data_IF_818523614979
#
_entry.id   IF_818523614979
#
_cell.length_a   1.000
_cell.length_b   1.000
_cell.length_c   1.000
_cell.angle_alpha   90.00
_cell.angle_beta   90.00
_cell.angle_gamma   90.00
#
_symmetry.space_group_name_H-M   'P 1'
#
loop_
_entity.id
_entity.type
_entity.pdbx_description
1 polymer ?
#
# COMPACT_ATOMS: atom_id res chain seq x y z
N UNK A 1 -8.24 -4.31 -14.55
CA UNK A 1 -8.59 -4.37 -13.47
C UNK A 1 -7.67 -3.71 -12.52
N UNK A 2 -7.55 -2.69 -11.73
CA UNK A 2 -6.82 -2.01 -10.69
C UNK A 2 -6.44 -3.09 -9.94
N UNK A 3 -5.49 -3.99 -9.32
CA UNK A 3 -4.55 -4.73 -8.35
C UNK A 3 -4.31 -3.82 -7.62
N UNK A 4 -4.24 -3.73 -5.96
CA UNK A 4 -3.78 -3.40 -4.72
C UNK A 4 -2.29 -3.52 -4.36
N UNK A 5 -1.72 -4.73 -5.18
CA UNK A 5 -0.53 -5.01 -5.54
C UNK A 5 0.17 -4.85 -7.11
N UNK A 6 0.95 -4.27 -7.35
CA UNK A 6 1.60 -4.14 -8.72
C UNK A 6 2.55 -4.72 -8.78
N UNK A 7 2.63 -6.24 -9.34
CA UNK A 7 3.93 -6.84 -9.68
C UNK A 7 4.99 -5.73 -10.28
N UNK A 8 6.28 -5.57 -9.87
CA UNK A 8 7.14 -5.18 -10.73
C UNK A 8 7.20 -3.81 -11.43
N UNK A 9 7.23 -2.54 -10.12
CA UNK A 9 7.35 -1.58 -10.35
C UNK A 9 8.92 -0.86 -11.03
N UNK A 10 9.52 -1.86 -11.94
CA UNK A 10 10.35 -1.13 -12.12
C UNK A 10 10.60 0.16 -12.49
N UNK A 11 11.56 1.00 -12.10
CA UNK A 11 11.48 2.53 -11.67
C UNK A 11 10.46 3.47 -12.08
N UNK A 12 9.79 4.30 -10.95
CA UNK A 12 8.34 4.87 -11.53
C UNK A 12 9.08 6.34 -12.80
N UNK A 13 9.30 5.92 -14.13
CA UNK A 13 9.02 7.08 -14.80
C UNK A 13 7.67 7.79 -15.48
N UNK A 14 8.05 9.30 -15.74
CA UNK A 14 7.55 10.02 -16.64
C UNK A 14 7.44 9.19 -17.94
N UNK A 15 6.09 9.24 -18.55
CA UNK A 15 5.77 9.03 -19.90
C UNK A 15 6.22 10.63 -20.33
N UNK A 16 7.38 9.72 -21.51
CA UNK A 16 7.74 11.33 -22.91
C UNK A 16 6.08 10.93 -23.21
N UNK A 17 5.75 12.20 -23.92
CA UNK A 17 4.64 12.49 -24.30
C UNK A 17 4.56 11.74 -25.45
N UNK A 18 3.32 10.99 -25.89
CA UNK A 18 3.00 9.69 -27.00
C UNK A 18 2.11 11.18 -27.60
N UNK A 19 2.39 11.72 -28.21
CA UNK A 19 1.32 12.56 -29.12
C UNK A 19 0.11 11.86 -29.56
N UNK A 20 -0.77 11.86 -28.20
CA UNK A 20 -2.25 11.47 -28.66
C UNK A 20 -3.50 11.87 -27.68
N UNK A 21 -4.72 11.99 -28.09
CA UNK A 21 -5.38 13.18 -28.15
C UNK A 21 -5.92 13.19 -26.45
N UNK A 22 -5.69 14.39 -26.06
CA UNK A 22 -6.44 14.49 -24.82
C UNK A 22 -7.90 13.92 -23.98
N UNK A 23 -7.69 12.99 -23.18
CA UNK A 23 -8.80 13.18 -22.70
C UNK A 23 -9.19 13.97 -21.53
N UNK A 24 -10.61 14.62 -21.80
CA UNK A 24 -11.13 15.11 -20.72
C UNK A 24 -12.30 14.60 -19.86
N UNK A 25 -11.51 14.92 -18.30
CA UNK A 25 -12.06 14.06 -17.39
C UNK A 25 -13.16 15.29 -16.96
N UNK A 26 -14.01 14.98 -16.07
CA UNK A 26 -14.97 15.79 -15.30
C UNK A 26 -14.21 16.57 -14.08
N UNK A 27 -13.80 17.98 -14.12
CA UNK A 27 -13.87 18.64 -12.72
C UNK A 27 -13.96 17.78 -11.80
N UNK A 28 -12.78 17.63 -10.17
CA UNK A 28 -13.09 17.10 -9.24
C UNK A 28 -14.44 17.62 -8.69
N UNK A 29 -15.33 16.61 -8.19
CA UNK A 29 -16.46 17.11 -6.67
C UNK A 29 -15.78 16.94 -5.42
N UNK A 30 -15.94 18.25 -5.46
CA UNK A 30 -15.44 19.01 -4.26
C UNK A 30 -15.41 18.23 -3.17
N UNK A 31 -14.17 17.96 -2.54
CA UNK A 31 -14.03 17.63 -0.79
C UNK A 31 -14.77 18.73 -0.31
N UNK A 32 -16.18 18.36 0.26
CA UNK A 32 -16.76 18.99 1.44
C UNK A 32 -15.89 18.34 2.80
N UNK A 33 -15.90 19.56 3.86
CA UNK A 33 -15.00 19.15 4.76
C UNK A 33 -16.57 19.38 6.00
N UNK A 34 -16.41 18.16 6.54
CA UNK A 34 -17.29 17.56 7.53
C UNK A 34 -16.96 18.41 9.07
N UNK A 35 -16.85 19.75 8.77
CA UNK A 35 -17.36 20.25 10.54
C UNK A 35 -18.06 20.04 11.58
N UNK A 36 -17.93 19.35 12.62
CA UNK A 36 -18.20 19.99 14.40
C UNK A 36 -19.63 19.54 14.55
N UNK A 37 -19.47 19.07 15.57
CA UNK A 37 -19.75 19.49 16.98
C UNK A 37 -19.71 18.60 17.94
N UNK A 38 -19.04 19.34 19.29
CA UNK A 38 -19.26 19.11 20.39
C UNK A 38 -19.67 18.08 21.26
N UNK A 39 -18.72 17.88 22.69
CA UNK A 39 -18.31 16.88 24.01
C UNK A 39 -19.67 17.46 24.38
N UNK A 40 -20.23 16.13 25.82
CA UNK A 40 -20.13 16.56 27.08
C UNK A 40 -19.33 15.57 28.24
N UNK A 41 -19.06 15.91 29.13
CA UNK A 41 -18.09 14.98 30.17
C UNK A 41 -18.49 14.51 31.01
N UNK A 42 -17.57 13.63 31.33
CA UNK A 42 -17.14 13.03 32.79
C UNK A 42 -18.66 12.85 34.09
N UNK A 43 -18.41 11.43 34.20
CA UNK A 43 -19.05 11.47 35.72
C UNK A 43 -18.11 10.08 36.16
N UNK A 44 -17.27 9.93 37.52
CA UNK A 44 -16.68 9.21 38.47
C UNK A 44 -17.69 8.87 39.41
N UNK A 45 -17.52 7.69 39.77
CA UNK A 45 -17.49 7.38 41.18
C UNK A 45 -17.45 5.72 40.92
N UNK A 46 -17.34 4.75 42.16
CA UNK A 46 -16.26 4.52 42.96
C UNK A 46 -16.29 3.10 43.27
N UNK A 47 -14.64 2.98 44.15
CA UNK A 47 -15.00 1.49 44.33
C UNK A 47 -15.89 0.78 45.46
N UNK A 48 -15.73 -0.37 44.96
CA UNK A 48 -15.86 -2.04 45.99
C UNK A 48 -16.49 -1.98 47.44
N UNK A 49 -16.59 -3.50 48.12
CA UNK A 49 -16.04 -4.49 47.72
C UNK A 49 -16.76 -5.83 48.19
N UNK A 50 -16.69 -7.18 47.63
CA UNK A 50 -16.62 -8.12 47.56
C UNK A 50 -17.83 -9.22 48.32
N UNK A 51 -18.22 -10.29 47.72
CA UNK A 51 -18.05 -11.94 48.64
C UNK A 51 -18.58 -12.73 47.44
N UNK A 52 -17.80 -14.14 48.38
CA UNK A 52 -17.22 -15.32 47.73
C UNK A 52 -18.92 -15.98 48.24
N UNK A 53 -19.14 -17.20 47.65
CA UNK A 53 -18.75 -18.36 46.73
C UNK A 53 -19.16 -19.10 46.31
N UNK A 54 -18.90 -20.04 45.94
CA UNK A 54 -19.67 -21.56 45.48
C UNK A 54 -20.83 -21.99 44.69
N UNK A 55 -20.40 -22.68 43.36
CA UNK A 55 -21.12 -24.08 43.17
C UNK A 55 -22.15 -23.62 41.82
N UNK A 56 -21.46 -25.15 41.15
CA UNK A 56 -22.53 -25.79 40.14
C UNK A 56 -22.27 -25.47 38.70
N UNK A 57 -21.26 -26.46 37.48
CA UNK A 57 -21.36 -26.35 36.37
C UNK A 57 -23.13 -27.15 36.10
N UNK A 58 -23.83 -26.61 35.10
CA UNK A 58 -23.97 -27.73 33.93
C UNK A 58 -23.89 -27.35 32.43
N UNK A 59 -23.98 -28.69 31.65
CA UNK A 59 -23.15 -28.89 30.25
C UNK A 59 -24.11 -27.67 29.09
N UNK A 60 -23.61 -27.18 28.26
CA UNK A 60 -24.33 -26.77 27.11
C UNK A 60 -23.94 -25.57 26.17
N UNK A 61 -23.16 -25.84 25.29
CA UNK A 61 -23.30 -24.70 23.95
C UNK A 61 -22.64 -23.44 24.46
N UNK A 62 -21.32 -23.34 24.04
CA UNK A 62 -21.32 -22.29 23.06
C UNK A 62 -19.45 -22.43 22.18
N UNK A 63 -20.18 -22.86 21.16
CA UNK A 63 -18.72 -22.93 19.73
C UNK A 63 -19.19 -21.57 19.57
N UNK A 64 -18.58 -20.33 19.46
CA UNK A 64 -18.79 -18.77 19.13
C UNK A 64 -17.69 -17.95 19.72
N UNK A 65 -16.69 -18.21 20.37
CA UNK A 65 -15.80 -17.35 20.85
C UNK A 65 -14.72 -16.81 19.74
N UNK A 66 -14.31 -17.66 19.35
CA UNK A 66 -13.01 -17.85 18.16
C UNK A 66 -13.32 -16.77 17.13
N UNK A 67 -14.17 -15.98 16.20
CA UNK A 67 -13.88 -15.27 15.13
C UNK A 67 -14.51 -14.02 15.52
N UNK A 68 -14.22 -13.75 16.77
CA UNK A 68 -14.54 -12.04 16.85
C UNK A 68 -13.19 -11.56 17.31
N UNK A 69 -12.49 -12.68 18.48
CA UNK A 69 -10.74 -12.21 18.56
C UNK A 69 -10.16 -12.15 17.32
N UNK A 70 -9.91 -13.07 16.69
CA UNK A 70 -9.15 -12.86 15.50
C UNK A 70 -8.91 -11.39 14.54
N UNK A 71 -10.29 -11.33 13.86
CA UNK A 71 -10.60 -10.13 13.26
C UNK A 71 -10.78 -8.67 14.37
N UNK A 72 -10.71 -9.02 15.83
CA UNK A 72 -10.22 -7.59 16.22
C UNK A 72 -8.85 -7.37 16.04
N UNK A 73 -8.00 -8.69 16.39
CA UNK A 73 -6.61 -8.69 16.29
C UNK A 73 -6.07 -8.28 14.42
N UNK A 74 -7.33 -8.17 13.87
CA UNK A 74 -6.64 -8.06 12.22
C UNK A 74 -6.74 -6.22 11.98
N UNK A 75 -7.79 -5.82 12.66
CA UNK A 75 -8.01 -4.50 12.85
C UNK A 75 -6.79 -3.71 13.57
N UNK A 76 -6.18 -3.94 14.72
CA UNK A 76 -5.32 -3.71 15.06
C UNK A 76 -3.80 -4.17 14.99
N UNK A 77 -3.67 -4.95 13.70
CA UNK A 77 -2.47 -5.21 12.80
C UNK A 77 -2.83 -4.27 12.14
N UNK A 78 -3.48 -3.60 11.13
CA UNK A 78 -3.89 -2.72 10.67
C UNK A 78 -2.97 -0.76 10.28
N UNK A 79 -3.83 -0.72 11.89
CA UNK A 79 -4.12 0.20 12.17
C UNK A 79 -2.37 0.37 12.88
N UNK A 80 -1.40 -0.68 13.03
CA UNK A 80 -0.27 -0.52 13.53
C UNK A 80 0.88 -0.69 12.27
N UNK A 81 0.35 -1.26 11.49
CA UNK A 81 0.90 -1.29 10.02
C UNK A 81 0.60 0.28 9.39
N UNK A 82 -0.39 1.06 9.59
CA UNK A 82 -0.42 2.38 9.07
C UNK A 82 0.16 3.34 9.79
N UNK A 83 0.76 3.20 11.34
CA UNK A 83 1.78 4.06 11.80
C UNK A 83 3.06 3.69 11.44
N UNK A 84 3.49 2.27 11.05
CA UNK A 84 4.61 2.24 10.82
C UNK A 84 5.04 2.95 9.10
N UNK A 85 3.97 2.67 8.40
CA UNK A 85 3.75 3.48 6.95
C UNK A 85 4.06 4.62 6.85
N UNK A 86 3.54 5.37 7.91
CA UNK A 86 3.70 6.66 8.37
C UNK A 86 4.76 7.73 8.38
N UNK A 87 5.53 6.55 9.49
CA UNK A 87 6.87 6.90 10.07
C UNK A 87 7.73 6.58 9.49
N UNK A 88 7.38 5.44 8.30
CA UNK A 88 8.73 5.11 7.20
C UNK A 88 8.90 6.01 6.00
N UNK A 89 7.54 6.82 5.21
CA UNK A 89 7.47 7.56 4.61
C UNK A 89 8.05 8.89 4.90
N UNK A 90 7.99 9.18 6.07
CA UNK A 90 8.90 10.46 6.17
C UNK A 90 10.38 10.21 5.87
N UNK A 91 11.15 9.70 5.60
CA UNK A 91 12.09 9.40 4.92
C UNK A 91 12.23 9.73 3.75
N UNK A 92 11.24 9.78 3.04
CA UNK A 92 10.89 10.34 1.85
C UNK A 92 10.60 11.87 1.59
N UNK A 93 9.25 12.00 2.83
CA UNK A 93 8.91 13.31 2.99
C UNK A 93 10.29 14.60 3.40
N UNK A 94 11.26 14.41 3.91
CA UNK A 94 12.89 15.20 4.33
C UNK A 94 13.11 15.72 3.03
N UNK A 95 12.94 15.27 1.82
CA UNK A 95 13.66 15.23 0.25
C UNK A 95 12.41 16.21 0.00
N UNK A 96 11.42 16.62 -0.24
CA UNK A 96 10.11 16.98 -0.73
C UNK A 96 10.59 18.66 -0.81
N UNK A 97 10.75 18.77 -2.05
CA UNK A 97 10.73 20.27 -2.50
C UNK A 97 10.16 20.75 -3.49
N UNK A 98 9.91 22.47 -3.67
CA UNK A 98 9.86 22.65 -5.27
C UNK A 98 10.90 22.53 -6.04
N UNK A 99 11.06 21.40 -7.01
CA UNK A 99 11.99 21.83 -7.71
C UNK A 99 11.30 21.27 -8.98
N UNK A 100 11.76 21.49 -10.87
CA UNK A 100 11.66 21.18 -11.90
C UNK A 100 11.63 19.79 -12.21
N UNK A 101 10.98 18.98 -12.85
CA UNK A 101 11.01 18.37 -13.64
C UNK A 101 12.39 17.53 -13.97
N UNK A 102 12.46 16.43 -13.73
CA UNK A 102 13.86 15.99 -14.19
C UNK A 102 13.84 15.68 -15.56
N UNK A 103 14.87 16.55 -16.81
CA UNK A 103 14.57 16.39 -17.82
C UNK A 103 14.45 14.67 -18.77
N UNK A 104 15.54 14.00 -17.88
CA UNK A 104 15.32 12.57 -18.69
C UNK A 104 14.04 11.47 -17.91
N UNK A 105 13.24 12.36 -17.26
CA UNK A 105 12.42 11.52 -16.85
C UNK A 105 12.36 11.12 -15.48
N UNK A 106 13.13 10.97 -14.72
CA UNK A 106 13.17 9.85 -13.67
C UNK A 106 12.20 11.26 -12.36
N UNK A 107 11.76 10.55 -11.71
CA UNK A 107 10.43 10.72 -10.78
C UNK A 107 11.67 11.93 -9.71
N UNK A 108 10.95 12.49 -9.09
CA UNK A 108 11.62 13.11 -7.88
C UNK A 108 10.78 12.88 -6.64
N UNK A 109 11.46 13.16 -5.36
CA UNK A 109 10.50 13.07 -4.18
C UNK A 109 9.44 13.58 -4.06
N UNK A 110 8.74 14.79 -4.77
CA UNK A 110 7.49 15.33 -4.78
C UNK A 110 6.23 14.51 -5.70
N UNK A 111 7.25 13.76 -6.63
CA UNK A 111 6.49 12.98 -7.51
C UNK A 111 6.48 11.37 -6.61
N UNK A 112 7.56 10.97 -6.19
CA UNK A 112 7.11 9.69 -5.56
C UNK A 112 6.33 10.01 -4.33
N UNK A 113 5.90 10.71 -3.30
CA UNK A 113 5.22 11.80 -2.31
C UNK A 113 3.97 11.44 -2.57
N UNK A 114 3.32 12.25 -3.94
CA UNK A 114 2.29 12.49 -4.46
C UNK A 114 1.25 11.33 -5.16
N UNK A 115 2.28 10.41 -5.79
CA UNK A 115 1.95 9.02 -6.22
C UNK A 115 1.42 7.98 -5.00
N UNK A 116 1.65 7.99 -3.99
CA UNK A 116 1.41 7.13 -2.91
C UNK A 116 0.25 7.74 -1.94
N UNK A 117 0.21 9.09 -1.72
CA UNK A 117 -0.89 9.27 -1.51
C UNK A 117 -2.15 9.48 -2.42
N UNK A 118 -1.99 9.56 -3.46
CA UNK A 118 -3.49 9.82 -4.60
C UNK A 118 -3.70 7.95 -4.42
N UNK A 119 -2.86 7.14 -4.45
CA UNK A 119 -3.50 5.81 -4.19
C UNK A 119 -3.92 5.22 -2.95
N UNK A 120 -3.28 5.62 -1.72
CA UNK A 120 -3.75 5.45 -0.42
C UNK A 120 -5.00 6.30 0.08
N UNK A 121 -5.76 7.45 -0.84
CA UNK A 121 -6.68 8.03 -1.00
C UNK A 121 -7.77 7.16 -1.05
N UNK A 122 -7.32 6.22 -2.34
CA UNK A 122 -8.42 5.05 -3.27
C UNK A 122 -8.83 4.12 -1.79
N UNK A 123 -7.65 3.90 -1.26
CA UNK A 123 -7.46 2.79 -0.68
C UNK A 123 -8.63 3.53 0.84
N UNK A 124 -8.58 4.43 1.02
CA UNK A 124 -9.41 5.07 2.00
C UNK A 124 -10.99 4.86 1.75
N UNK A 125 -11.17 5.46 0.61
CA UNK A 125 -12.41 5.61 -0.58
C UNK A 125 -12.96 4.15 -0.64
N UNK A 126 -12.21 3.26 -0.75
CA UNK A 126 -12.70 1.99 -1.54
C UNK A 126 -13.10 1.33 0.60
N UNK A 127 -12.42 0.96 1.28
CA UNK A 127 -12.94 1.07 2.18
C UNK A 127 -13.90 1.47 3.22
N UNK A 128 -14.11 3.05 2.77
CA UNK A 128 -15.48 3.80 3.25
C UNK A 128 -16.48 2.95 2.46
N UNK A 129 -16.30 3.37 1.04
CA UNK A 129 -17.37 2.77 0.33
C UNK A 129 -17.85 1.12 0.69
N UNK A 130 -17.53 0.45 0.91
CA UNK A 130 -17.53 -0.67 1.75
C UNK A 130 -18.45 -1.05 2.75
N UNK A 131 -17.79 -0.17 3.72
CA UNK A 131 -18.81 -0.16 4.99
C UNK A 131 -19.59 0.55 4.63
N UNK A 132 -19.96 1.69 3.90
CA UNK A 132 -21.61 2.88 3.82
C UNK A 132 -22.76 1.87 2.81
N UNK A 133 -21.64 1.36 2.04
CA UNK A 133 -22.30 0.79 0.90
C UNK A 133 -22.09 2.39 -0.42
N UNK A 134 -21.70 3.16 -0.36
CA UNK A 134 -21.19 4.23 -1.34
C UNK A 134 -20.69 4.05 -2.45
N UNK A 135 -20.98 5.15 -3.66
CA UNK A 135 -20.14 4.61 -4.63
C UNK A 135 -18.41 4.45 -4.47
N UNK A 136 -18.15 3.70 -4.93
CA UNK A 136 -16.52 3.35 -5.85
C UNK A 136 -15.84 4.37 -6.18
N UNK A 137 -14.68 4.67 -5.17
CA UNK A 137 -14.07 5.66 -6.51
C UNK A 137 -13.83 5.15 -7.91
N UNK A 138 -13.55 5.92 -9.13
CA UNK A 138 -13.71 5.26 -10.07
C UNK A 138 -12.48 4.49 -10.89
N UNK A 139 -12.87 3.62 -11.56
CA UNK A 139 -11.68 2.67 -12.31
C UNK A 139 -10.71 3.07 -12.98
N UNK A 140 -9.89 2.75 -12.69
CA UNK A 140 -8.20 3.35 -13.44
C UNK A 140 -7.87 2.56 -14.39
N UNK A 141 -7.46 2.99 -15.69
CA UNK A 141 -6.58 2.02 -16.52
C UNK A 141 -5.61 1.00 -16.00
N UNK A 142 -5.41 -0.48 -16.44
CA UNK A 142 -4.54 -1.08 -15.95
C UNK A 142 -3.19 -0.93 -16.42
N UNK A 143 -2.73 -0.04 -16.61
CA UNK A 143 -1.10 0.68 -17.43
C UNK A 143 -0.66 1.79 -16.79
N UNK A 144 0.34 1.54 -15.83
CA UNK A 144 1.42 2.42 -14.99
C UNK A 144 1.90 3.50 -15.63
N UNK A 145 1.77 3.77 -17.02
CA UNK A 145 2.62 5.06 -17.26
C UNK A 145 1.01 5.97 -18.05
N UNK A 146 -0.08 4.98 -17.99
CA UNK A 146 -1.59 5.73 -17.98
C UNK A 146 -1.84 6.56 -16.40
N UNK A 147 -1.45 5.72 -15.61
CA UNK A 147 -2.36 6.16 -14.32
C UNK A 147 -1.05 7.49 -13.63
N UNK A 148 0.44 7.30 -13.72
CA UNK A 148 1.00 7.83 -13.43
C UNK A 148 1.15 9.41 -14.26
N UNK A 149 0.91 9.41 -15.67
CA UNK A 149 0.31 10.26 -16.26
C UNK A 149 -0.49 11.40 -16.03
N UNK A 150 -1.79 10.75 -14.60
CA UNK A 150 -2.83 11.06 -14.48
C UNK A 150 -2.50 11.77 -12.93
N UNK A 151 -1.83 10.79 -12.57
CA UNK A 151 -1.24 11.65 -11.19
C UNK A 151 -0.16 12.64 -11.75
N UNK A 152 0.61 13.03 -12.32
CA UNK A 152 1.66 14.03 -12.71
C UNK A 152 0.91 15.02 -13.26
N UNK A 153 0.04 15.04 -14.43
CA UNK A 153 -0.90 16.02 -14.77
C UNK A 153 -1.83 16.56 -13.16
N UNK A 154 -2.15 16.37 -12.35
CA UNK A 154 -2.65 16.37 -11.33
C UNK A 154 -2.08 17.11 -10.45
N UNK A 155 -0.64 16.68 -9.82
CA UNK A 155 0.51 17.54 -9.16
C UNK A 155 1.32 18.36 -9.38
N UNK A 156 2.23 18.48 -10.89
CA UNK A 156 3.01 18.86 -11.23
C UNK A 156 3.27 20.59 -10.34
N UNK A 157 1.94 21.35 -10.73
CA UNK A 157 1.91 22.50 -10.36
C UNK A 157 2.09 22.41 -9.09
N UNK A 158 1.77 21.87 -8.49
CA UNK A 158 1.51 21.85 -6.55
C UNK A 158 2.72 22.03 -6.50
N UNK A 159 2.18 22.80 -4.90
CA UNK A 159 3.33 23.10 -4.28
C UNK A 159 3.96 21.99 -3.57
N UNK A 160 5.14 21.78 -3.11
CA UNK A 160 5.70 20.77 -2.59
C UNK A 160 4.81 20.40 -0.71
N UNK A 161 4.43 22.04 -0.33
CA UNK A 161 3.95 21.74 1.11
C UNK A 161 2.48 21.20 1.00
N UNK A 162 1.76 21.87 -0.17
CA UNK A 162 0.26 20.84 -0.22
C UNK A 162 0.59 19.73 -0.69
N UNK A 163 1.60 19.18 -1.02
CA UNK A 163 1.89 17.26 -1.79
C UNK A 163 2.00 16.88 -0.18
N UNK A 164 2.98 17.08 0.53
CA UNK A 164 2.89 16.69 2.09
C UNK A 164 2.13 16.54 2.65
N UNK A 165 1.52 18.01 2.55
CA UNK A 165 -0.19 18.25 3.81
C UNK A 165 -0.82 16.76 3.06
N UNK A 166 -1.23 16.99 1.70
CA UNK A 166 -2.22 16.24 1.32
C UNK A 166 -1.69 14.09 1.59
N UNK A 167 -0.31 13.92 1.48
CA UNK A 167 0.55 12.43 1.88
C UNK A 167 -0.03 13.17 3.51
N UNK A 168 0.19 13.34 4.50
CA UNK A 168 -0.12 13.35 5.65
C UNK A 168 -1.87 13.09 5.87
N UNK A 169 -2.90 13.60 5.01
CA UNK A 169 -3.90 14.05 5.37
C UNK A 169 -4.72 12.25 4.62
N UNK A 170 -4.30 11.61 3.71
CA UNK A 170 -4.25 10.51 2.98
C UNK A 170 -3.97 9.42 3.73
N UNK A 171 -3.06 9.70 4.84
CA UNK A 171 -2.61 8.68 6.08
C UNK A 171 -4.05 8.37 6.91
N UNK A 172 -4.04 9.70 7.57
CA UNK A 172 -5.48 10.53 8.18
C UNK A 172 -6.62 9.68 7.71
N UNK A 173 -7.01 9.48 6.74
CA UNK A 173 -8.25 9.13 5.89
C UNK A 173 -8.29 7.47 5.88
N UNK A 174 -7.26 7.26 5.75
CA UNK A 174 -6.69 5.67 5.61
C UNK A 174 -6.74 4.84 7.01
N UNK A 175 -6.41 5.38 8.28
CA UNK A 175 -6.99 5.25 9.21
C UNK A 175 -7.97 5.00 9.79
N UNK A 176 -8.73 6.42 9.69
CA UNK A 176 -10.21 6.76 10.39
C UNK A 176 -10.89 5.89 8.86
N UNK A 177 -10.83 5.00 7.93
CA UNK A 177 -11.48 4.39 7.52
C UNK A 177 -11.56 2.66 8.07
N UNK A 178 -10.48 2.36 8.20
CA UNK A 178 -9.97 1.25 9.00
C UNK A 178 -10.81 1.14 10.60
N UNK A 179 -10.91 2.90 10.98
CA UNK A 179 -11.07 2.97 12.56
C UNK A 179 -12.87 2.97 12.29
N UNK A 180 -13.41 3.24 11.44
CA UNK A 180 -14.89 3.15 11.13
C UNK A 180 -15.17 1.67 10.64
N UNK A 181 -14.48 0.53 10.29
CA UNK A 181 -14.98 -0.38 9.37
C UNK A 181 -15.02 -1.41 10.63
N UNK A 182 -15.91 -2.04 10.64
CA UNK A 182 -16.07 -3.37 11.44
C UNK A 182 -15.23 -4.49 10.86
N UNK A 183 -15.18 -5.65 11.64
CA UNK A 183 -14.44 -6.65 11.71
C UNK A 183 -14.74 -7.31 9.69
N UNK A 184 -16.21 -7.03 9.98
CA UNK A 184 -17.28 -7.95 8.83
C UNK A 184 -17.10 -6.91 7.81
N UNK A 185 -16.61 -5.51 8.05
CA UNK A 185 -16.04 -4.57 6.69
C UNK A 185 -15.21 -4.84 6.13
N UNK A 186 -14.33 -5.01 6.89
CA UNK A 186 -12.69 -5.90 6.42
C UNK A 186 -12.96 -6.70 5.36
N UNK A 187 -13.13 -7.73 6.21
CA UNK A 187 -13.37 -9.75 5.79
C UNK A 187 -14.03 -9.11 4.43
N UNK A 188 -15.14 -8.05 3.91
CA UNK A 188 -15.49 -8.52 2.48
C UNK A 188 -14.76 -8.83 1.47
N UNK A 189 -15.34 -9.25 0.54
CA UNK A 189 -14.39 -9.48 -0.93
C UNK A 189 -14.22 -8.05 -1.34
N UNK A 190 -13.04 -7.58 -2.46
CA UNK A 190 -12.64 -6.46 -2.50
C UNK A 190 -13.37 -6.48 -4.05
N UNK A 191 -13.71 -5.55 -4.34
CA UNK A 191 -14.99 -4.73 -5.52
C UNK A 191 -14.23 -5.41 -6.59
N UNK A 192 -13.22 -5.36 -6.76
CA UNK A 192 -12.78 -5.03 -7.85
C UNK A 192 -11.32 -6.75 -7.98
N UNK A 193 -10.94 -7.55 -6.83
CA UNK A 193 -10.20 -8.58 -7.15
C UNK A 193 -10.97 -8.98 -6.44
N UNK A 194 -12.08 -10.16 -6.72
CA UNK A 194 -12.94 -10.72 -5.69
C UNK A 194 -12.56 -11.73 -4.37
N UNK A 195 -10.66 -12.15 -5.27
CA UNK A 195 -10.39 -13.19 -4.55
C UNK A 195 -9.46 -12.62 -3.16
N UNK A 196 -9.55 -11.13 -3.41
CA UNK A 196 -8.85 -10.48 -1.74
C UNK A 196 -10.00 -9.92 -1.12
N UNK A 197 -9.38 -9.83 0.14
CA UNK A 197 -10.65 -9.09 1.04
C UNK A 197 -10.17 -7.28 1.08
N UNK A 198 -11.07 -6.53 1.65
CA UNK A 198 -11.02 -5.14 1.39
C UNK A 198 -9.79 -4.74 2.51
N UNK A 199 -9.61 -5.44 3.26
CA UNK A 199 -8.53 -5.25 4.39
C UNK A 199 -7.15 -5.22 3.74
N UNK A 200 -7.32 -5.77 2.80
CA UNK A 200 -5.79 -6.26 2.57
C UNK A 200 -5.16 -5.14 1.69
N UNK A 201 -5.83 -3.56 0.96
CA UNK A 201 -5.87 -2.27 0.74
C UNK A 201 -4.32 -1.59 1.60
N UNK A 202 -4.60 -2.29 3.17
CA UNK A 202 -3.69 -1.23 3.95
C UNK A 202 -2.07 -2.16 3.67
N UNK A 203 -1.97 -3.30 4.04
CA UNK A 203 -0.93 -3.99 3.49
C UNK A 203 -0.37 -3.72 2.19
N UNK A 204 -1.04 -3.86 1.12
CA UNK A 204 -0.58 -3.39 -0.14
C UNK A 204 -0.09 -1.81 -0.46
N UNK A 205 -0.94 -0.86 0.29
CA UNK A 205 -0.65 0.48 -0.05
C UNK A 205 0.82 0.78 0.86
N UNK A 206 1.37 -0.10 2.35
CA UNK A 206 2.47 -0.46 2.48
C UNK A 206 3.58 -0.71 2.12
N UNK A 207 3.18 -2.01 1.59
CA UNK A 207 4.35 -2.63 0.65
C UNK A 207 5.19 -1.84 -1.00
N UNK A 208 3.59 -1.24 -1.60
CA UNK A 208 3.65 -0.14 -2.17
C UNK A 208 5.02 0.87 -1.92
N UNK A 209 4.68 1.96 -0.50
CA UNK A 209 5.34 2.63 -0.32
C UNK A 209 6.68 2.60 -0.19
N UNK A 210 7.19 1.11 0.78
CA UNK A 210 8.21 0.71 0.66
C UNK A 210 9.03 0.57 -0.92
N UNK A 211 8.32 0.43 -1.98
CA UNK A 211 8.81 0.13 -3.27
C UNK A 211 8.93 1.75 -3.75
N UNK A 212 8.31 2.63 -3.60
CA UNK A 212 8.91 4.11 -3.81
C UNK A 212 9.88 4.36 -2.84
N UNK A 213 9.96 4.02 -1.63
CA UNK A 213 11.33 4.98 -0.79
C UNK A 213 12.68 4.03 -1.30
N UNK A 214 12.26 2.46 -1.05
CA UNK A 214 13.96 2.08 -1.85
C UNK A 214 14.21 1.80 -3.38
N UNK A 215 13.58 2.59 -3.93
CA UNK A 215 13.86 2.96 -5.50
C UNK A 215 14.62 4.23 -5.06
N UNK A 216 14.06 5.43 -4.31
CA UNK A 216 14.40 6.34 -4.03
C UNK A 216 15.73 6.43 -3.15
N UNK A 217 16.01 5.67 -2.37
CA UNK A 217 17.44 5.95 -1.66
C UNK A 217 18.52 5.04 -2.22
N UNK A 218 17.92 4.18 -3.48
CA UNK A 218 18.91 3.55 -4.99
C UNK A 218 19.41 4.91 -5.82
N UNK A 219 18.39 5.92 -5.84
CA UNK A 219 18.64 6.62 -7.28
C UNK A 219 19.51 7.93 -6.34
N UNK A 220 19.75 7.39 -4.97
CA UNK A 220 20.66 8.71 -4.08
C UNK A 220 21.98 7.88 -3.92
N UNK A 221 22.17 6.28 -4.14
CA UNK A 221 23.26 5.23 -3.64
C UNK A 221 23.05 5.05 -2.40
N UNK A 222 22.13 5.39 -1.63
CA UNK A 222 22.14 4.27 -0.10
C UNK A 222 21.68 3.57 -0.26
N UNK A 223 22.30 2.32 -0.71
CA UNK A 223 21.97 0.81 -0.92
C UNK A 223 21.59 0.06 0.41
N UNK A 224 22.19 0.78 1.27
CA UNK A 224 22.00 0.11 2.83
C UNK A 224 20.28 0.55 3.31
N UNK A 225 19.99 1.94 3.36
CA UNK A 225 18.98 2.42 3.70
C UNK A 225 17.84 1.45 2.48
N UNK A 226 17.98 1.60 0.68
CA UNK A 226 17.12 1.16 0.14
C UNK A 226 16.88 -0.70 0.59
N UNK A 227 17.88 -1.10 0.99
CA UNK A 227 17.59 -2.97 1.37
C UNK A 227 16.99 -2.91 2.70
N UNK A 228 17.40 -2.12 3.49
CA UNK A 228 16.16 -1.74 4.93
C UNK A 228 14.87 -1.64 4.74
N UNK A 229 15.02 -0.57 3.90
CA UNK A 229 13.02 -0.55 3.19
C UNK A 229 12.42 -1.65 2.56
N UNK A 230 13.32 -2.21 1.83
CA UNK A 230 12.89 -3.54 0.68
C UNK A 230 12.14 -4.48 1.85
N UNK A 231 13.36 -4.61 2.73
CA UNK A 231 13.04 -6.00 4.11
C UNK A 231 12.16 -5.79 5.17
N UNK A 232 11.96 -4.33 5.68
CA UNK A 232 10.79 -3.86 6.17
C UNK A 232 9.38 -4.26 5.17
N UNK A 233 9.71 -3.55 4.02
CA UNK A 233 7.94 -3.56 3.61
C UNK A 233 7.54 -5.25 2.93
N UNK A 234 8.52 -5.95 3.30
CA UNK A 234 8.99 -7.78 2.62
C UNK A 234 8.14 -8.40 4.37
N UNK A 235 8.49 -7.94 5.24
CA UNK A 235 8.27 -8.06 6.90
C UNK A 235 7.02 -7.87 6.94
N UNK A 236 6.31 -6.62 6.57
CA UNK A 236 4.59 -6.14 7.18
C UNK A 236 4.24 -6.83 6.29
N UNK A 237 4.06 -7.21 4.77
CA UNK A 237 3.49 -7.95 4.15
C UNK A 237 3.13 -9.62 4.53
N UNK A 238 4.69 -10.16 4.71
CA UNK A 238 5.03 -11.11 5.65
C UNK A 238 4.14 -11.34 6.29
N UNK A 239 4.23 -10.37 7.32
CA UNK A 239 3.52 -10.43 8.76
C UNK A 239 1.28 -10.67 8.12
N UNK A 240 1.05 -10.35 6.99
CA UNK A 240 -0.13 -10.50 7.09
C UNK A 240 -0.63 -11.63 6.18
N UNK A 241 0.08 -12.38 5.09
CA UNK A 241 0.14 -13.23 4.38
C UNK A 241 0.85 -14.33 4.79
N UNK A 242 0.31 -15.33 4.46
CA UNK A 242 0.67 -16.67 4.48
C UNK A 242 1.03 -17.81 3.42
N UNK A 243 0.23 -17.51 2.56
CA UNK A 243 -0.17 -18.18 0.77
C UNK A 243 0.83 -17.76 -0.15
N UNK A 244 1.37 -18.62 -0.93
CA UNK A 244 2.63 -18.06 -1.45
C UNK A 244 1.55 -17.32 -2.64
N UNK A 245 0.96 -17.43 -3.21
CA UNK A 245 0.37 -16.36 -4.03
C UNK A 245 0.26 -14.92 -3.75
N UNK A 246 -0.16 -14.58 -2.43
CA UNK A 246 -0.37 -13.56 -1.57
C UNK A 246 1.52 -13.20 -2.07
N UNK A 247 2.17 -13.75 -1.13
CA UNK A 247 3.52 -12.98 -0.79
C UNK A 247 4.38 -12.95 -2.71
N UNK A 248 4.26 -13.12 -3.47
CA UNK A 248 5.10 -13.68 -4.88
C UNK A 248 5.03 -12.18 -5.18
N UNK A 249 4.32 -11.16 -4.79
CA UNK A 249 4.57 -9.71 -5.55
C UNK A 249 5.57 -9.12 -4.36
N UNK A 250 5.84 -9.25 -2.95
CA UNK A 250 6.38 -8.95 -2.38
C UNK A 250 7.50 -9.45 -2.50
N UNK A 251 8.14 -10.74 -2.76
CA UNK A 251 8.99 -11.55 -2.60
C UNK A 251 9.64 -11.16 -4.08
N UNK A 252 9.29 -10.96 -5.31
CA UNK A 252 9.42 -10.14 -6.70
C UNK A 252 9.94 -8.88 -6.47
N UNK A 253 9.46 -7.84 -5.95
CA UNK A 253 9.65 -6.63 -5.27
C UNK A 253 11.50 -6.59 -4.43
N UNK A 254 11.27 -7.45 -3.43
CA UNK A 254 12.75 -7.89 -2.93
C UNK A 254 13.72 -8.26 -3.52
N UNK A 255 13.39 -9.22 -4.60
CA UNK A 255 14.16 -9.32 -5.28
C UNK A 255 14.85 -8.84 -6.63
N UNK A 256 13.81 -7.29 -7.23
CA UNK A 256 14.38 -6.60 -7.80
C UNK A 256 14.99 -5.68 -7.06
N UNK A 257 15.25 -5.25 -5.81
CA UNK A 257 16.46 -4.65 -4.96
C UNK A 257 17.90 -5.67 -4.86
N UNK A 258 17.76 -6.74 -4.89
CA UNK A 258 18.96 -7.34 -4.89
C UNK A 258 19.73 -7.92 -5.97
N UNK A 259 18.75 -7.70 -7.01
CA UNK A 259 18.82 -7.57 -8.79
C UNK A 259 19.29 -6.41 -8.71
N UNK A 260 19.09 -4.83 -8.31
CA UNK A 260 19.78 -3.86 -8.40
C UNK A 260 20.69 -3.50 -7.99
N UNK A 261 21.54 -4.36 -6.71
CA UNK A 261 22.64 -4.55 -6.04
C UNK A 261 23.70 -5.11 -7.09
N UNK A 262 23.34 -6.29 -7.70
CA UNK A 262 24.12 -7.00 -8.46
C UNK A 262 24.11 -8.16 -7.43
N UNK A 263 23.15 -9.05 -6.74
CA UNK A 263 23.40 -10.13 -6.41
C UNK A 263 22.33 -10.72 -6.70
N UNK A 264 22.72 -11.51 -7.85
CA UNK A 264 21.80 -12.81 -8.28
C UNK A 264 21.48 -14.19 -7.33
N UNK A 265 22.39 -14.60 -6.53
CA UNK A 265 22.15 -15.49 -5.29
C UNK A 265 21.13 -15.20 -4.56
N UNK A 266 20.92 -14.17 -4.04
CA UNK A 266 19.74 -13.39 -3.08
C UNK A 266 18.43 -13.60 -3.95
N UNK A 267 18.41 -12.57 -5.49
CA UNK A 267 17.40 -12.73 -6.18
C UNK A 267 16.61 -13.55 -6.70
N UNK A 268 17.56 -14.63 -7.23
CA UNK A 268 17.12 -15.44 -8.04
C UNK A 268 16.03 -16.73 -7.37
N UNK A 269 16.22 -17.11 -5.89
CA UNK A 269 15.42 -17.99 -5.13
C UNK A 269 14.17 -17.51 -4.97
N UNK A 270 14.15 -16.01 -4.91
CA UNK A 270 13.09 -15.31 -4.70
C UNK A 270 12.07 -15.15 -6.10
N UNK A 271 12.90 -15.01 -7.22
CA UNK A 271 12.18 -15.32 -8.22
C UNK A 271 11.61 -16.12 -9.23
N UNK A 272 12.14 -17.38 -8.25
CA UNK A 272 11.59 -18.82 -8.85
C UNK A 272 10.48 -18.68 -7.81
N UNK A 273 10.57 -18.59 -6.66
CA UNK A 273 9.14 -18.47 -5.63
C UNK A 273 8.25 -17.50 -6.54
N UNK A 274 8.22 -16.49 -6.60
CA UNK A 274 7.41 -15.63 -7.63
C UNK A 274 6.69 -16.41 -8.27
N UNK A 275 7.99 -16.80 -9.36
CA UNK A 275 6.87 -17.18 -10.72
C UNK A 275 6.39 -18.41 -10.31
N UNK A 276 6.85 -19.42 -9.36
CA UNK A 276 5.97 -20.63 -8.89
C UNK A 276 4.38 -20.16 -8.48
N UNK A 277 4.61 -19.43 -8.02
CA UNK A 277 3.50 -19.12 -7.17
C UNK A 277 2.36 -18.33 -8.46
N UNK A 278 3.06 -16.84 -8.85
CA UNK A 278 2.37 -16.50 -10.01
C UNK A 278 3.18 -16.22 -11.62
N UNK A 279 2.95 -17.15 -12.12
CA UNK A 279 3.14 -17.48 -13.46
C UNK A 279 3.43 -16.25 -14.88
N UNK A 280 2.21 -15.24 -14.32
CA UNK A 280 2.31 -14.00 -15.26
C UNK A 280 3.33 -13.43 -15.10
N UNK A 281 3.96 -13.02 -13.44
CA UNK A 281 5.36 -12.65 -13.64
C UNK A 281 6.24 -12.45 -14.33
N UNK A 282 6.69 -13.82 -14.78
CA UNK A 282 7.64 -13.76 -16.12
C UNK A 282 7.68 -12.96 -17.37
N UNK A 283 5.94 -12.75 -17.48
CA UNK A 283 5.83 -11.74 -18.91
C UNK A 283 6.92 -10.48 -18.36
N UNK A 284 6.37 -9.89 -17.16
CA UNK A 284 6.67 -8.69 -16.63
C UNK A 284 8.58 -8.53 -16.39
N UNK A 285 9.28 -10.02 -15.72
CA UNK A 285 10.60 -10.20 -15.20
C UNK A 285 11.34 -9.96 -16.87
N UNK A 286 10.65 -10.09 -17.81
CA UNK A 286 11.42 -10.15 -19.33
C UNK A 286 11.51 -8.77 -20.39
N UNK A 287 10.53 -7.50 -19.11
CA UNK A 287 11.08 -6.31 -19.37
C UNK A 287 11.55 -5.19 -18.42
N UNK A 288 11.43 -5.80 -16.88
CA UNK A 288 11.66 -5.51 -15.83
C UNK A 288 12.85 -4.48 -15.78
N UNK A 289 13.32 -3.56 -15.82
CA UNK A 289 14.53 -2.95 -15.66
C UNK A 289 15.85 -2.94 -14.27
N UNK A 290 14.35 -3.58 -13.02
CA UNK A 290 15.52 -3.82 -12.06
C UNK A 290 16.07 -4.74 -12.25
N UNK A 291 16.02 -5.59 -13.49
CA UNK A 291 16.37 -6.93 -13.31
C UNK A 291 17.67 -7.11 -14.39
N UNK A 292 18.06 -5.64 -14.52
CA UNK A 292 18.77 -5.69 -16.19
C UNK A 292 20.26 -5.94 -15.81
N UNK A 293 21.03 -5.99 -14.56
CA UNK A 293 21.78 -6.55 -13.98
C UNK A 293 22.21 -8.13 -13.86
N UNK A 294 20.81 -9.10 -13.63
CA UNK A 294 20.81 -10.42 -13.39
C UNK A 294 20.43 -10.90 -14.20
N UNK A 295 19.75 -9.95 -15.39
CA UNK A 295 19.26 -10.34 -16.57
C UNK A 295 19.77 -12.04 -17.35
N UNK A 296 21.21 -12.36 -17.59
CA UNK A 296 21.98 -13.09 -17.77
C UNK A 296 21.53 -14.60 -16.85
N UNK A 297 21.61 -14.19 -16.05
CA UNK A 297 21.61 -15.27 -14.29
C UNK A 297 20.20 -15.76 -14.59
N UNK A 298 19.37 -14.94 -14.86
CA UNK A 298 17.72 -14.67 -14.82
C UNK A 298 17.24 -15.43 -16.53
N UNK A 299 17.81 -15.61 -17.44
CA UNK A 299 17.31 -16.31 -18.78
C UNK A 299 17.25 -17.69 -18.34
N UNK A 300 17.76 -18.60 -17.90
CA UNK A 300 17.85 -19.96 -17.77
C UNK A 300 15.97 -20.36 -17.07
N UNK A 301 15.45 -19.04 -15.83
CA UNK A 301 14.24 -19.37 -15.24
C UNK A 301 13.61 -19.00 -15.99
N UNK A 302 13.49 -18.08 -16.98
CA UNK A 302 12.30 -17.46 -18.03
C UNK A 302 12.27 -18.42 -18.76
N UNK A 303 12.66 -19.12 -18.99
CA UNK A 303 12.23 -20.20 -20.26
C UNK A 303 10.84 -21.34 -19.92
#
# INVERSE_FOLDING_TARGET
MGRLAFPGRGQPRRVQRARGAAVRLPRAVGRRALGGRTRPQARRRRLEPHQKDDGGAPPGARAGEGDGSDRGLVKEKLLRAIDQGREREAELEAFVVDEPANPDGRWNAKDHLAHLSWWRWRSAQTLDAMRTGSELPPPVPDDDGVQNAIIYDQVKDRPAADVQADAAESWTALRKAVEASSAEDLAKPHPRQPESQVWEAVPGAIGHAGTHIWSWHLDLGDENRAMTAARWASDVEGSFFTKPEQLAESRYNLACVYARLGKPDEALPLLRQSFEAKPELMAWARKDRDLDLIREALAPILL
#
